data_IF_774262026475
#
_entry.id   IF_774262026475
#
_cell.length_a   1.000
_cell.length_b   1.000
_cell.length_c   1.000
_cell.angle_alpha   90.00
_cell.angle_beta   90.00
_cell.angle_gamma   90.00
#
_symmetry.space_group_name_H-M   'P 1'
#
loop_
_entity.id
_entity.type
_entity.pdbx_description
1 polymer ?
#
# COMPACT_ATOMS: atom_id res chain seq x y z
N UNK A 1 15.10 -5.94 0.63
CA UNK A 1 14.63 -5.29 1.71
C UNK A 1 15.18 -4.13 1.63
N UNK A 2 14.99 -3.26 2.33
CA UNK A 2 15.38 -1.56 2.77
C UNK A 2 15.37 -1.60 4.55
N UNK A 3 16.22 -0.96 5.42
CA UNK A 3 16.01 -0.24 6.18
C UNK A 3 15.56 0.94 6.79
N UNK A 4 14.35 0.83 7.27
CA UNK A 4 13.88 2.41 7.84
C UNK A 4 13.74 2.28 8.98
N UNK A 5 13.86 3.57 9.48
CA UNK A 5 14.04 4.72 10.63
C UNK A 5 12.81 4.97 11.31
N UNK A 6 12.50 4.81 12.24
CA UNK A 6 11.38 5.99 13.36
C UNK A 6 12.25 6.72 13.99
N UNK A 7 11.37 8.13 14.28
CA UNK A 7 11.41 9.49 14.57
C UNK A 7 12.56 9.03 15.58
N UNK A 8 12.43 8.46 16.48
CA UNK A 8 13.21 7.98 17.74
C UNK A 8 14.72 7.28 17.29
N UNK A 9 14.77 6.93 15.62
CA UNK A 9 15.95 6.74 15.81
C UNK A 9 16.38 4.60 15.50
N UNK A 10 14.79 4.00 16.04
CA UNK A 10 14.60 2.56 16.19
C UNK A 10 14.79 2.16 14.04
N UNK A 11 15.33 1.11 13.94
CA UNK A 11 15.46 0.74 12.84
C UNK A 11 14.63 -0.22 12.76
N UNK A 12 13.85 -0.62 11.51
CA UNK A 12 13.09 -1.76 10.92
C UNK A 12 13.36 -2.24 9.62
N UNK A 13 13.04 -3.14 9.45
CA UNK A 13 13.16 -3.86 8.02
C UNK A 13 12.24 -3.94 6.66
N UNK A 14 11.60 -2.97 5.86
CA UNK A 14 10.75 -2.85 4.74
C UNK A 14 11.33 -4.00 3.75
N UNK A 15 10.28 -4.86 3.70
CA UNK A 15 10.16 -5.56 2.28
C UNK A 15 9.27 -4.90 1.32
N UNK A 16 10.70 -4.38 -0.03
CA UNK A 16 9.94 -4.19 -1.25
C UNK A 16 9.02 -5.13 -1.77
N UNK A 17 7.74 -5.02 -1.87
CA UNK A 17 6.91 -6.44 -2.31
C UNK A 17 6.82 -5.43 -4.14
N UNK A 18 7.15 -5.76 -5.19
CA UNK A 18 6.17 -5.60 -6.35
C UNK A 18 5.17 -5.93 -6.72
N UNK A 19 4.52 -4.87 -7.42
CA UNK A 19 3.09 -4.93 -7.93
C UNK A 19 3.16 -5.82 -9.24
N UNK A 20 2.01 -6.83 -8.74
CA UNK A 20 1.89 -8.16 -9.58
C UNK A 20 1.47 -7.70 -11.10
N UNK A 21 0.60 -6.34 -11.31
CA UNK A 21 0.43 -6.02 -12.42
C UNK A 21 1.14 -5.07 -13.01
N UNK A 22 2.52 -5.11 -13.08
CA UNK A 22 3.34 -4.73 -13.38
C UNK A 22 4.01 -5.73 -14.63
N UNK A 23 3.74 -4.89 -15.29
CA UNK A 23 4.00 -5.87 -17.18
C UNK A 23 5.37 -6.66 -17.03
N UNK A 24 6.14 -5.95 -16.17
CA UNK A 24 7.60 -7.01 -16.79
C UNK A 24 7.03 -7.77 -15.43
N UNK A 25 6.36 -7.84 -14.29
CA UNK A 25 6.24 -8.98 -13.42
C UNK A 25 5.94 -10.54 -14.06
N UNK A 26 6.98 -11.39 -13.56
CA UNK A 26 6.98 -12.72 -13.84
C UNK A 26 6.98 -13.38 -12.75
N UNK A 27 6.30 -13.81 -11.76
CA UNK A 27 6.66 -14.53 -10.88
C UNK A 27 6.98 -16.26 -11.61
N UNK A 28 8.34 -16.16 -11.33
CA UNK A 28 8.75 -17.59 -11.75
C UNK A 28 9.33 -18.67 -10.54
N UNK A 29 9.68 -19.93 -10.77
CA UNK A 29 9.88 -21.13 -9.55
C UNK A 29 9.09 -21.50 -8.41
N UNK A 30 9.33 -21.98 -7.74
CA UNK A 30 8.89 -22.43 -6.51
C UNK A 30 8.79 -20.98 -4.98
N UNK A 31 7.43 -20.81 -5.25
CA UNK A 31 6.76 -19.54 -4.15
C UNK A 31 6.44 -19.88 -3.09
N UNK A 32 6.11 -19.47 -2.02
CA UNK A 32 5.33 -19.24 -0.55
C UNK A 32 4.57 -18.54 -1.05
N UNK A 33 3.32 -19.01 -0.31
CA UNK A 33 1.76 -17.76 -0.71
C UNK A 33 1.45 -17.51 0.49
N UNK A 34 0.87 -16.17 1.17
CA UNK A 34 0.50 -15.74 2.55
C UNK A 34 -0.64 -14.59 2.13
N UNK A 35 -1.24 -15.33 2.85
CA UNK A 35 -2.39 -13.85 3.12
C UNK A 35 -1.77 -12.37 3.34
N UNK A 36 -2.44 -11.34 3.06
CA UNK A 36 -2.62 -10.37 3.49
C UNK A 36 -3.32 -9.61 3.92
N UNK A 37 -3.35 -9.55 5.31
CA UNK A 37 -4.26 -9.02 6.00
C UNK A 37 -3.93 -7.35 6.02
N UNK A 38 -5.40 -6.93 5.95
CA UNK A 38 -4.82 -5.50 6.14
C UNK A 38 -4.89 -4.82 7.53
N UNK A 39 -3.95 -4.85 8.10
CA UNK A 39 -3.75 -4.46 9.21
C UNK A 39 -2.91 -3.11 9.53
N UNK A 40 -2.71 -2.75 10.71
CA UNK A 40 -1.62 -1.77 10.49
C UNK A 40 -0.30 -2.18 11.21
N UNK A 41 0.70 -1.41 10.50
CA UNK A 41 2.00 -1.86 11.19
C UNK A 41 2.85 -1.26 12.50
N UNK A 42 3.02 -1.86 13.63
CA UNK A 42 3.32 -1.88 14.23
C UNK A 42 4.74 -2.01 14.90
N UNK A 43 5.61 -1.26 15.68
CA UNK A 43 7.59 -1.50 15.49
C UNK A 43 7.78 -1.00 16.74
N UNK A 44 7.95 -2.09 18.25
CA UNK A 44 8.27 -1.56 18.55
C UNK A 44 9.71 -1.10 19.39
N UNK A 45 9.98 -0.02 19.87
CA UNK A 45 11.06 0.90 19.59
C UNK A 45 12.39 0.42 20.89
N UNK A 46 13.38 0.55 20.84
CA UNK A 46 14.53 0.34 22.23
C UNK A 46 14.10 0.75 23.33
N UNK A 47 13.66 1.59 23.98
CA UNK A 47 12.66 1.99 24.97
C UNK A 47 11.26 0.93 25.64
N UNK A 48 11.08 0.32 24.32
CA UNK A 48 9.87 -0.81 24.49
C UNK A 48 8.63 0.27 24.05
N UNK A 49 8.30 1.39 23.77
CA UNK A 49 7.46 2.08 23.24
C UNK A 49 6.85 1.48 21.97
N UNK A 50 5.16 1.37 21.32
CA UNK A 50 4.88 0.62 20.15
C UNK A 50 4.46 1.93 19.23
N UNK A 51 5.32 2.11 18.15
CA UNK A 51 4.93 3.09 17.14
C UNK A 51 4.74 2.60 15.70
N UNK A 52 3.53 3.52 14.64
CA UNK A 52 3.18 2.91 13.47
C UNK A 52 4.32 3.02 12.47
N UNK A 53 4.34 2.53 11.32
CA UNK A 53 5.87 2.69 10.21
C UNK A 53 5.80 4.79 10.21
N UNK A 54 4.56 4.97 10.69
CA UNK A 54 5.09 6.98 9.78
C UNK A 54 5.20 7.41 11.45
N UNK A 55 6.19 6.86 12.90
CA UNK A 55 6.66 7.69 13.65
C UNK A 55 5.10 7.86 15.01
N UNK A 56 3.54 7.60 14.48
CA UNK A 56 2.93 7.67 15.45
C UNK A 56 2.82 6.86 16.57
N UNK A 57 2.77 7.48 17.80
CA UNK A 57 2.56 6.39 19.06
C UNK A 57 1.11 5.13 18.95
N UNK A 58 1.25 4.22 19.01
CA UNK A 58 0.07 2.90 19.01
C UNK A 58 0.24 2.56 20.75
N UNK A 59 0.13 3.26 21.44
CA UNK A 59 -0.23 3.03 23.43
C UNK A 59 -0.77 1.74 23.58
N UNK A 60 -1.79 1.33 22.95
CA UNK A 60 -2.74 0.17 22.59
C UNK A 60 -2.31 -0.73 22.89
N UNK A 61 -0.73 -0.60 21.91
CA UNK A 61 -0.02 -2.58 21.78
C UNK A 61 1.34 -2.37 22.95
N UNK A 62 1.00 -1.15 23.82
CA UNK A 62 2.30 -1.34 24.69
C UNK A 62 2.57 -2.69 25.26
N UNK A 63 1.04 -3.46 25.68
CA UNK A 63 0.81 -4.74 26.54
C UNK A 63 1.11 -5.99 25.69
N UNK A 64 0.91 -5.65 24.30
CA UNK A 64 1.18 -6.95 23.54
C UNK A 64 2.82 -7.01 23.37
N UNK A 65 2.73 -8.62 23.28
CA UNK A 65 4.38 -9.36 22.87
C UNK A 65 4.72 -9.20 21.68
N UNK A 66 5.32 -8.33 21.46
CA UNK A 66 6.11 -8.41 19.68
C UNK A 66 7.04 -7.37 19.39
N UNK A 67 7.86 -7.60 18.04
CA UNK A 67 8.78 -6.67 18.04
C UNK A 67 8.91 -5.70 16.45
N UNK A 68 8.10 -6.58 15.50
CA UNK A 68 7.46 -5.89 14.55
C UNK A 68 6.52 -6.95 14.07
N UNK A 69 5.58 -6.15 13.54
CA UNK A 69 4.36 -7.12 13.60
C UNK A 69 3.15 -6.36 12.77
N UNK A 70 2.35 -7.19 12.37
CA UNK A 70 1.30 -6.18 11.69
C UNK A 70 -0.01 -6.50 12.64
N UNK A 71 -0.83 -5.34 13.06
CA UNK A 71 -1.95 -5.36 13.94
C UNK A 71 -3.15 -5.32 13.23
N UNK A 72 -3.85 -6.46 13.66
CA UNK A 72 -5.62 -7.07 12.73
C UNK A 72 -6.17 -7.11 13.70
N UNK A 73 -7.51 -6.51 13.67
CA UNK A 73 -9.05 -7.35 14.25
C UNK A 73 -9.45 -6.95 13.28
N UNK A 74 -10.91 -7.94 12.81
CA UNK A 74 -12.13 -8.09 11.57
C UNK A 74 -11.58 -7.05 10.76
N UNK A 75 -11.49 -5.80 11.11
CA UNK A 75 -11.44 -5.14 9.62
C UNK A 75 -10.22 -4.44 9.96
N UNK A 76 -9.59 -3.53 8.60
CA UNK A 76 -8.67 -2.17 8.57
C UNK A 76 -9.55 -1.23 9.61
N UNK A 77 -11.11 -0.98 9.56
CA UNK A 77 -11.85 0.76 10.64
C UNK A 77 -11.63 0.00 11.95
N UNK A 78 -11.95 -1.32 12.26
CA UNK A 78 -11.97 -1.57 13.31
C UNK A 78 -10.52 -1.42 14.28
N UNK A 79 -9.55 -1.97 13.77
CA UNK A 79 -7.98 -1.45 13.72
C UNK A 79 -7.31 -0.25 13.89
N UNK A 80 -7.73 0.36 12.57
CA UNK A 80 -7.61 1.96 12.71
C UNK A 80 -8.58 2.46 13.76
N UNK A 81 -9.80 2.28 14.15
CA UNK A 81 -10.48 2.56 15.19
C UNK A 81 -9.85 2.79 16.63
N UNK A 82 -9.20 1.51 16.55
CA UNK A 82 -8.61 1.51 18.28
C UNK A 82 -7.22 2.05 18.36
N UNK A 83 -6.76 1.43 17.32
CA UNK A 83 -4.70 2.42 17.35
C UNK A 83 -5.01 3.98 16.74
N UNK A 84 -6.27 4.47 16.74
CA UNK A 84 -6.27 5.74 16.75
C UNK A 84 -6.75 6.66 17.70
N UNK A 85 -7.04 5.90 18.33
CA UNK A 85 -7.81 6.69 19.95
C UNK A 85 -6.65 6.92 20.93
N UNK A 86 -6.66 8.12 21.70
CA UNK A 86 -6.02 8.82 22.84
C UNK A 86 -6.95 7.71 23.75
N UNK A 87 -7.70 7.50 24.22
CA UNK A 87 -8.73 6.89 25.50
C UNK A 87 -8.54 5.65 24.91
N UNK A 88 -8.39 4.71 26.64
CA UNK A 88 -8.56 3.56 26.73
C UNK A 88 -9.61 3.59 25.19
N UNK A 89 -9.37 2.31 24.20
CA UNK A 89 -10.46 1.62 23.59
C UNK A 89 -11.18 0.20 24.40
N UNK A 90 -12.61 0.70 24.05
CA UNK A 90 -13.81 0.05 24.32
C UNK A 90 -13.28 -1.15 24.48
N UNK A 91 -12.55 -1.87 23.17
CA UNK A 91 -11.76 -3.50 22.98
C UNK A 91 -10.60 -3.60 23.27
N UNK A 92 -9.82 -4.27 24.23
CA UNK A 92 -8.82 -4.24 24.34
C UNK A 92 -8.58 -5.25 22.87
N UNK A 93 -7.38 -4.98 22.51
CA UNK A 93 -6.35 -5.81 21.00
C UNK A 93 -5.61 -7.14 22.36
N UNK A 94 -5.93 -8.15 22.10
CA UNK A 94 -5.02 -9.33 22.29
C UNK A 94 -3.95 -10.04 21.36
N UNK A 95 -2.97 -10.74 22.19
CA UNK A 95 -2.15 -11.31 21.08
C UNK A 95 -2.62 -11.96 20.23
N UNK A 96 -3.56 -12.34 19.63
CA UNK A 96 -4.25 -13.17 18.87
C UNK A 96 -4.32 -12.33 17.48
N UNK A 97 -4.54 -10.83 17.68
CA UNK A 97 -4.85 -10.02 16.89
C UNK A 97 -3.02 -9.40 16.43
N UNK A 98 -1.64 -9.61 16.56
CA UNK A 98 -0.10 -9.64 16.53
C UNK A 98 -0.24 -10.82 15.50
N UNK A 99 0.16 -10.35 14.47
CA UNK A 99 1.27 -10.93 13.05
C UNK A 99 2.32 -10.46 13.29
N UNK A 100 3.79 -11.31 13.18
CA UNK A 100 4.92 -11.09 13.59
C UNK A 100 5.78 -11.14 12.34
N UNK A 101 6.42 -9.69 11.89
CA UNK A 101 6.79 -10.04 10.49
C UNK A 101 8.41 -9.67 10.79
N UNK A 102 8.95 -9.86 11.40
CA UNK A 102 10.05 -10.13 11.81
C UNK A 102 11.61 -10.46 10.88
N UNK A 103 12.02 -9.65 10.18
CA UNK A 103 13.40 -10.00 9.28
C UNK A 103 12.79 -10.92 8.65
N UNK A 104 11.58 -10.88 7.71
CA UNK A 104 11.20 -11.76 6.20
C UNK A 104 10.37 -12.93 7.19
N UNK A 105 10.81 -13.10 8.21
CA UNK A 105 9.87 -14.06 9.09
C UNK A 105 8.07 -13.33 8.94
N UNK A 106 7.49 -14.31 8.51
CA UNK A 106 6.03 -14.03 8.32
C UNK A 106 5.33 -15.13 8.99
N UNK A 107 4.01 -14.68 10.14
CA UNK A 107 3.42 -15.00 11.05
C UNK A 107 2.75 -16.57 10.30
N UNK A 108 3.00 -18.12 10.79
CA UNK A 108 2.91 -19.02 10.06
C UNK A 108 1.01 -19.26 10.11
N UNK A 109 0.20 -18.13 10.85
CA UNK A 109 -0.70 -18.32 10.48
C UNK A 109 -1.40 -17.67 8.80
N UNK A 110 -0.54 -16.62 8.78
CA UNK A 110 -0.83 -15.95 7.14
C UNK A 110 -0.20 -17.05 6.52
N UNK A 111 0.47 -18.13 6.35
CA UNK A 111 1.00 -18.97 4.96
C UNK A 111 0.09 -20.05 4.72
N UNK A 112 -0.63 -19.63 3.43
CA UNK A 112 -1.60 -20.74 2.55
C UNK A 112 -1.04 -21.96 2.26
N UNK A 113 0.59 -21.74 1.52
CA UNK A 113 0.90 -23.01 0.85
C UNK A 113 2.11 -22.58 -0.11
N UNK A 114 2.40 -23.30 -1.24
CA UNK A 114 3.31 -22.85 -1.98
C UNK A 114 2.96 -23.28 -3.45
N UNK A 115 3.39 -23.08 -4.94
CA UNK A 115 3.10 -23.33 -6.00
C UNK A 115 4.37 -23.29 -6.55
N UNK A 116 4.53 -24.28 -7.99
CA UNK A 116 5.78 -24.14 -8.93
C UNK A 116 4.84 -23.38 -9.98
N UNK A 117 5.64 -21.86 -10.24
CA UNK A 117 5.03 -21.25 -11.31
C UNK A 117 3.94 -20.71 -11.51
N UNK A 118 3.07 -20.53 -10.42
CA UNK A 118 1.81 -20.23 -10.50
C UNK A 118 1.69 -19.68 -12.02
N UNK A 119 0.76 -19.32 -12.61
CA UNK A 119 0.20 -18.64 -13.84
C UNK A 119 -0.79 -16.95 -12.85
N UNK A 120 -1.09 -16.07 -13.61
CA UNK A 120 -1.97 -15.14 -12.89
C UNK A 120 -3.15 -15.48 -12.51
N UNK A 121 -3.78 -16.34 -13.33
CA UNK A 121 -5.23 -16.72 -13.23
C UNK A 121 -5.21 -17.64 -12.04
N UNK A 122 -4.71 -18.16 -11.67
CA UNK A 122 -4.53 -19.07 -10.29
C UNK A 122 -3.99 -18.00 -9.06
N UNK A 123 -3.55 -17.28 -8.85
CA UNK A 123 -3.18 -16.15 -8.21
C UNK A 123 -4.08 -15.27 -8.24
N UNK A 124 -4.67 -14.57 -8.94
CA UNK A 124 -6.12 -13.99 -9.32
C UNK A 124 -7.31 -14.98 -8.48
N UNK A 125 -7.18 -16.24 -9.07
CA UNK A 125 -8.55 -16.60 -8.22
C UNK A 125 -8.35 -16.99 -6.87
N UNK A 126 -6.82 -17.80 -6.16
CA UNK A 126 -6.58 -17.70 -5.50
C UNK A 126 -6.91 -15.99 -4.22
N UNK A 127 -6.43 -15.13 -4.87
CA UNK A 127 -6.61 -13.83 -3.89
C UNK A 127 -8.12 -13.33 -4.06
N UNK A 128 -9.03 -13.84 -4.80
CA UNK A 128 -10.58 -13.56 -4.85
C UNK A 128 -10.95 -14.21 -3.33
N UNK A 129 -10.48 -15.63 -3.68
CA UNK A 129 -11.04 -16.37 -2.58
C UNK A 129 -10.61 -16.20 -0.89
N UNK A 130 -9.28 -15.38 -0.67
CA UNK A 130 -9.05 -14.39 0.38
C UNK A 130 -9.67 -12.92 0.96
N UNK A 131 -9.62 -12.55 -0.14
CA UNK A 131 -10.79 -11.24 -0.13
C UNK A 131 -12.23 -11.60 0.32
N UNK A 132 -12.49 -12.47 -0.10
CA UNK A 132 -14.16 -13.16 0.06
C UNK A 132 -13.84 -13.44 1.53
N UNK A 133 -12.74 -13.21 2.57
CA UNK A 133 -12.43 -13.59 4.20
C UNK A 133 -11.93 -12.46 4.41
N UNK A 134 -11.95 -11.31 3.97
CA UNK A 134 -11.41 -10.30 4.38
C UNK A 134 -10.08 -9.70 4.44
N UNK A 135 -9.73 -10.63 3.49
CA UNK A 135 -7.98 -10.11 3.18
C UNK A 135 -7.79 -8.83 2.39
N UNK A 136 -6.74 -8.32 2.52
CA UNK A 136 -6.32 -7.38 1.30
C UNK A 136 -6.21 -8.14 0.37
N UNK A 137 -5.52 -9.28 -0.28
CA UNK A 137 -5.21 -10.28 -1.26
C UNK A 137 -4.02 -10.99 -0.66
N UNK A 138 -2.60 -11.58 -1.26
CA UNK A 138 -1.76 -11.85 -1.33
C UNK A 138 -0.72 -11.47 -1.11
N UNK A 139 0.48 -12.12 -0.45
CA UNK A 139 1.57 -11.87 -0.68
C UNK A 139 2.54 -12.83 -1.49
N UNK A 140 3.32 -13.03 -2.47
CA UNK A 140 3.74 -14.21 -3.14
C UNK A 140 5.39 -13.90 -2.41
N UNK A 141 6.02 -14.58 -2.10
CA UNK A 141 8.03 -15.49 -1.82
C UNK A 141 8.22 -16.42 -2.89
N UNK A 142 9.50 -15.42 -3.26
CA UNK A 142 10.24 -16.30 -3.94
C UNK A 142 11.91 -16.48 -3.51
N UNK A 143 12.39 -17.64 -3.37
CA UNK A 143 13.94 -17.23 -3.00
C UNK A 143 14.45 -17.78 -4.42
N UNK A 144 15.59 -16.74 -5.00
CA UNK A 144 16.28 -17.04 -6.04
C UNK A 144 17.36 -16.42 -5.46
N UNK A 145 18.22 -17.05 -6.19
CA UNK A 145 19.92 -16.77 -5.66
C UNK A 145 20.60 -16.24 -4.43
N UNK A 146 19.88 -16.79 -3.11
CA UNK A 146 20.14 -15.99 -2.42
C UNK A 146 19.68 -14.85 -1.37
N UNK A 147 18.66 -14.11 -2.72
CA UNK A 147 17.63 -13.19 -2.49
C UNK A 147 16.01 -13.73 -2.70
N UNK A 148 15.72 -12.95 -1.73
CA UNK A 148 14.13 -13.08 -1.37
C UNK A 148 13.54 -11.84 -2.52
N UNK A 149 12.81 -12.12 -3.31
CA UNK A 149 11.67 -11.48 -3.98
C UNK A 149 10.42 -11.26 -3.28
N UNK A 150 9.73 -10.49 -3.38
CA UNK A 150 8.11 -10.49 -2.80
C UNK A 150 7.29 -9.36 -4.11
N UNK A 151 5.89 -10.28 -3.60
CA UNK A 151 4.78 -9.99 -4.60
C UNK A 151 3.87 -9.65 -4.12
N UNK A 152 3.14 -8.56 -3.91
CA UNK A 152 1.67 -7.62 -3.52
C UNK A 152 0.86 -8.31 -4.11
N UNK A 153 -0.14 -9.17 -4.44
CA UNK A 153 -1.45 -9.81 -5.39
C UNK A 153 -2.58 -9.53 -4.49
N UNK A 154 -2.79 -7.84 -5.32
CA UNK A 154 -3.89 -7.31 -4.48
C UNK A 154 -4.99 -6.78 -5.56
N UNK A 155 -6.05 -6.47 -6.26
CA UNK A 155 -7.25 -6.22 -6.67
C UNK A 155 -6.96 -4.97 -6.87
N UNK A 156 -6.97 -4.13 -8.05
CA UNK A 156 -7.41 -2.62 -7.97
C UNK A 156 -8.59 -2.29 -9.23
N UNK A 157 -9.57 -1.57 -8.46
CA UNK A 157 -10.30 -1.17 -9.09
C UNK A 157 -9.91 0.37 -10.09
N UNK A 158 -10.21 0.90 -11.00
CA UNK A 158 -10.38 2.03 -12.31
C UNK A 158 -10.93 2.94 -12.46
N UNK A 159 -11.19 4.41 -12.21
CA UNK A 159 -11.92 5.53 -11.87
C UNK A 159 -11.06 6.16 -12.76
N UNK A 160 -11.88 7.24 -13.64
CA UNK A 160 -10.89 8.32 -14.84
C UNK A 160 -11.75 9.49 -13.71
N UNK A 161 -11.28 10.44 -13.10
CA UNK A 161 -11.69 11.51 -12.41
C UNK A 161 -11.38 12.90 -12.84
N UNK A 162 -12.17 13.75 -12.48
CA UNK A 162 -11.36 15.54 -12.99
C UNK A 162 -10.05 16.08 -11.82
N UNK A 163 -9.08 16.32 -12.47
CA UNK A 163 -8.12 16.82 -11.50
C UNK A 163 -8.85 18.75 -11.07
N UNK A 164 -8.86 18.20 -10.02
CA UNK A 164 -9.63 19.93 -9.40
C UNK A 164 -8.33 20.37 -8.52
N UNK A 165 -6.91 20.14 -8.35
CA UNK A 165 -5.76 20.75 -7.95
C UNK A 165 -4.51 19.91 -7.57
N UNK A 166 -3.81 20.48 -7.07
CA UNK A 166 -2.06 20.20 -6.85
C UNK A 166 -1.60 20.47 -5.58
N UNK A 167 -1.07 19.46 -4.80
CA UNK A 167 -0.52 20.03 -3.71
C UNK A 167 1.07 19.81 -3.86
N UNK A 168 2.09 20.49 -3.59
CA UNK A 168 3.48 20.47 -3.46
C UNK A 168 3.94 19.15 -2.44
N UNK A 169 4.96 18.54 -3.16
CA UNK A 169 5.62 17.35 -2.43
C UNK A 169 6.24 18.49 -1.25
N UNK A 170 6.60 17.78 -0.14
CA UNK A 170 7.79 17.95 1.22
C UNK A 170 8.87 17.29 0.80
N UNK A 171 10.17 17.35 1.63
CA UNK A 171 11.17 16.66 1.70
C UNK A 171 11.71 16.52 0.49
N UNK A 172 12.63 15.44 -0.59
CA UNK A 172 12.52 15.86 -1.85
C UNK A 172 12.06 16.00 -2.57
N UNK A 173 10.67 15.85 -2.54
CA UNK A 173 9.71 16.12 -3.56
C UNK A 173 9.36 17.62 -3.04
N UNK A 174 10.02 18.57 -2.33
CA UNK A 174 9.88 20.30 -2.64
C UNK A 174 10.32 20.78 -3.97
N UNK A 175 9.26 21.40 -4.62
CA UNK A 175 9.38 22.38 -5.67
C UNK A 175 8.63 20.87 -6.75
N UNK A 176 8.03 20.23 -6.54
CA UNK A 176 7.50 18.93 -7.65
C UNK A 176 6.34 18.68 -6.96
N UNK A 177 5.08 17.72 -7.73
CA UNK A 177 4.14 17.31 -7.41
C UNK A 177 3.99 16.60 -6.30
N UNK A 178 3.28 16.80 -4.97
CA UNK A 178 2.95 16.04 -4.31
C UNK A 178 2.27 15.38 -3.96
N UNK A 179 0.66 15.50 -4.76
CA UNK A 179 -0.61 14.94 -4.51
C UNK A 179 -1.20 15.89 -6.21
N UNK A 180 -2.03 14.80 -6.41
CA UNK A 180 -2.77 15.67 -7.65
C UNK A 180 -4.30 15.14 -6.84
N UNK A 181 -5.39 16.62 -6.74
CA UNK A 181 -6.86 16.48 -6.20
C UNK A 181 -7.69 16.41 -7.07
N UNK A 182 -8.47 15.51 -6.62
CA UNK A 182 -10.09 14.99 -7.24
C UNK A 182 -11.04 15.26 -6.32
N UNK A 183 -12.51 15.56 -6.61
CA UNK A 183 -13.43 15.19 -5.70
C UNK A 183 -13.22 13.86 -4.85
N UNK A 184 -12.84 13.14 -5.57
CA UNK A 184 -12.58 11.49 -4.70
C UNK A 184 -11.68 11.26 -3.85
N UNK A 185 -10.78 12.39 -3.55
CA UNK A 185 -9.55 12.26 -3.08
C UNK A 185 -8.62 12.59 -3.34
N UNK A 186 -7.15 12.26 -3.27
CA UNK A 186 -6.15 13.11 -3.54
C UNK A 186 -4.66 11.38 -3.77
N UNK A 187 -4.81 11.25 -5.34
CA UNK A 187 -3.49 10.40 -5.86
C UNK A 187 -2.26 11.10 -5.64
N UNK A 188 -1.32 10.36 -4.54
CA UNK A 188 0.36 11.14 -3.83
C UNK A 188 0.87 9.67 -4.61
N UNK A 189 0.41 8.85 -5.06
CA UNK A 189 1.10 7.70 -5.60
C UNK A 189 1.18 7.66 -7.32
N UNK A 190 2.19 7.73 -8.19
CA UNK A 190 1.75 7.87 -9.65
C UNK A 190 2.60 6.12 -9.97
N UNK A 191 1.92 5.67 -11.38
CA UNK A 191 2.46 4.44 -11.57
C UNK A 191 3.09 4.60 -12.46
N UNK A 192 4.60 4.22 -12.93
CA UNK A 192 6.37 4.18 -13.60
C UNK A 192 5.73 5.15 -15.08
N UNK A 193 4.92 4.72 -15.75
CA UNK A 193 4.85 4.76 -17.12
C UNK A 193 3.58 5.81 -17.24
N UNK A 194 2.93 6.47 -16.08
CA UNK A 194 1.55 7.08 -16.12
C UNK A 194 1.74 8.81 -17.72
N UNK A 195 2.83 8.96 -17.74
CA UNK A 195 3.55 10.10 -18.86
C UNK A 195 3.93 9.32 -19.44
N UNK A 196 3.93 8.26 -20.33
CA UNK A 196 4.58 7.56 -20.96
C UNK A 196 3.87 8.52 -22.36
N UNK A 197 3.03 8.74 -22.76
CA UNK A 197 2.60 9.39 -24.05
C UNK A 197 2.85 11.01 -23.63
N UNK A 198 3.84 11.19 -23.22
CA UNK A 198 4.39 12.81 -23.16
C UNK A 198 5.83 12.24 -22.96
N UNK A 199 6.80 10.88 -23.34
CA UNK A 199 8.06 10.74 -23.14
C UNK A 199 8.69 10.81 -21.91
N UNK A 200 7.94 10.66 -20.95
CA UNK A 200 8.60 10.84 -19.64
C UNK A 200 8.50 9.93 -18.42
N UNK A 201 9.71 9.45 -18.09
CA UNK A 201 10.08 8.32 -17.28
C UNK A 201 10.64 8.57 -16.04
N UNK A 202 10.49 7.98 -14.97
CA UNK A 202 10.98 8.15 -13.47
C UNK A 202 9.97 9.02 -12.41
N UNK A 203 10.16 8.72 -11.47
CA UNK A 203 8.87 9.43 -10.29
C UNK A 203 9.67 10.96 -10.30
N UNK A 204 10.59 10.93 -10.44
CA UNK A 204 10.83 12.78 -10.13
C UNK A 204 11.24 13.21 -10.94
N UNK A 205 11.01 12.81 -12.29
CA UNK A 205 10.56 13.72 -13.90
C UNK A 205 9.31 13.74 -13.76
N UNK A 206 8.24 12.75 -13.53
CA UNK A 206 7.17 13.10 -13.49
C UNK A 206 6.72 13.84 -12.86
N UNK A 207 6.78 13.58 -11.33
CA UNK A 207 6.48 14.66 -10.40
C UNK A 207 7.07 16.61 -10.66
N UNK A 208 7.63 16.18 -11.32
CA UNK A 208 8.41 17.45 -11.89
C UNK A 208 7.76 18.32 -12.85
N UNK A 209 7.44 17.37 -13.89
CA UNK A 209 6.41 17.71 -15.29
C UNK A 209 4.91 18.41 -14.81
N UNK A 210 4.50 16.87 -13.59
CA UNK A 210 3.13 17.38 -13.05
C UNK A 210 2.91 18.33 -12.69
N UNK A 211 4.04 19.24 -12.02
CA UNK A 211 4.03 20.15 -11.02
C UNK A 211 4.21 21.71 -11.83
N UNK A 212 4.64 21.13 -13.16
CA UNK A 212 5.23 22.55 -14.15
C UNK A 212 4.26 22.89 -15.13
N UNK A 213 3.14 21.48 -15.13
CA UNK A 213 2.14 21.77 -15.82
C UNK A 213 0.70 21.79 -15.22
N UNK A 214 0.84 21.73 -13.59
CA UNK A 214 -0.43 21.51 -12.73
C UNK A 214 -1.54 22.74 -13.44
N UNK A 215 -1.14 23.80 -13.63
CA UNK A 215 -2.17 25.04 -14.32
C UNK A 215 -3.26 24.88 -15.11
N UNK A 216 -2.64 23.74 -16.27
CA UNK A 216 -3.35 23.41 -17.67
C UNK A 216 -3.94 22.14 -17.36
N UNK A 217 -3.44 21.24 -16.33
CA UNK A 217 -4.07 20.11 -15.90
C UNK A 217 -5.52 20.17 -15.04
N UNK A 218 -5.75 21.19 -14.13
CA UNK A 218 -6.91 21.67 -13.91
C UNK A 218 -8.13 21.49 -14.45
N UNK A 219 -9.37 20.86 -14.26
CA UNK A 219 -10.59 20.39 -15.16
C UNK A 219 -10.25 19.28 -16.25
N UNK A 220 -8.72 18.85 -16.51
CA UNK A 220 -8.67 17.31 -17.21
C UNK A 220 -8.70 16.64 -16.78
N UNK A 221 -8.92 15.20 -17.54
CA UNK A 221 -9.54 13.32 -16.86
C UNK A 221 -8.50 12.84 -16.14
N UNK A 222 -8.23 12.55 -15.35
CA UNK A 222 -6.96 11.48 -15.31
C UNK A 222 -7.50 10.05 -14.37
N UNK A 223 -6.94 9.52 -15.23
CA UNK A 223 -7.28 7.46 -14.69
C UNK A 223 -6.32 7.58 -13.42
N UNK A 224 -7.02 6.97 -12.58
CA UNK A 224 -6.40 6.43 -10.79
C UNK A 224 -7.17 4.82 -10.96
N UNK A 225 -6.31 4.35 -10.01
CA UNK A 225 -6.37 3.31 -10.01
C UNK A 225 -6.43 3.20 -8.43
N UNK A 226 -7.42 2.64 -7.68
CA UNK A 226 -7.66 2.31 -6.40
C UNK A 226 -7.86 1.34 -5.73
N UNK A 227 -8.04 0.83 -4.23
CA UNK A 227 -8.31 -0.25 -3.77
C UNK A 227 -9.79 -0.56 -3.39
N UNK A 228 -10.59 0.56 -3.15
CA UNK A 228 -12.07 0.06 -2.21
C UNK A 228 -12.35 1.67 -2.15
N UNK A 229 -13.51 1.94 -2.36
CA UNK A 229 -14.02 3.48 -1.98
C UNK A 229 -14.60 3.18 -0.04
N UNK A 230 -13.79 4.34 0.71
CA UNK A 230 -13.84 4.27 2.22
C UNK A 230 -15.69 4.96 2.48
N UNK A 231 -15.99 4.44 3.37
CA UNK A 231 -17.14 4.92 3.66
C UNK A 231 -17.72 6.45 3.70
N UNK A 232 -16.80 7.28 3.58
CA UNK A 232 -16.87 8.78 2.89
C UNK A 232 -16.95 8.61 1.64
N UNK A 233 -17.33 7.63 1.29
CA UNK A 233 -17.12 7.59 -0.80
C UNK A 233 -15.73 8.26 -1.46
N UNK A 234 -14.94 8.47 -0.71
CA UNK A 234 -13.21 8.89 -1.10
C UNK A 234 -13.03 7.34 -1.61
N UNK A 235 -11.71 7.37 -2.60
CA UNK A 235 -10.71 6.45 -2.66
C UNK A 235 -9.95 6.30 -1.93
N UNK A 236 -9.34 4.85 -1.89
CA UNK A 236 -8.28 4.52 -0.96
C UNK A 236 -7.60 4.02 -1.67
N UNK A 237 -6.39 4.94 -1.73
CA UNK A 237 -4.92 4.42 -1.95
C UNK A 237 -4.95 5.11 -3.59
N UNK A 238 -5.25 6.13 -4.36
CA UNK A 238 -5.62 6.56 -5.38
C UNK A 238 -4.02 6.58 -5.99
N UNK A 239 -3.57 6.07 -7.36
CA UNK A 239 -2.62 6.34 -7.82
C UNK A 239 -2.68 6.58 -9.36
N UNK A 240 -2.31 7.59 -9.87
CA UNK A 240 -2.23 7.98 -10.97
C UNK A 240 -1.66 7.06 -12.21
N UNK A 241 -2.41 6.97 -12.58
CA UNK A 241 -1.85 5.65 -14.43
C UNK A 241 -1.91 6.75 -15.40
N UNK A 242 -2.72 7.38 -15.93
CA UNK A 242 -2.43 7.89 -16.75
C UNK A 242 -3.39 8.98 -16.80
N UNK A 243 -2.91 10.46 -18.29
CA UNK A 243 -3.58 11.38 -18.55
C UNK A 243 -4.45 11.14 -19.19
N UNK A 244 -6.23 11.53 -19.23
CA UNK A 244 -7.02 10.98 -20.08
C UNK A 244 -7.35 12.23 -20.94
N UNK A 245 -6.25 12.11 -22.15
CA UNK A 245 -6.43 13.70 -23.23
C UNK A 245 -7.93 13.50 -24.01
N UNK A 246 -8.87 11.88 -23.85
CA UNK A 246 -9.80 11.24 -24.80
C UNK A 246 -11.16 11.90 -24.13
N UNK A 247 -10.91 12.02 -22.89
CA UNK A 247 -12.45 11.96 -22.04
C UNK A 247 -12.04 13.13 -21.38
N UNK A 248 -13.77 14.00 -21.02
CA UNK A 248 -13.78 15.22 -20.71
C UNK A 248 -14.80 14.63 -19.25
N UNK A 249 -15.20 13.69 -18.98
CA UNK A 249 -16.17 13.32 -18.14
C UNK A 249 -15.50 12.27 -17.24
N UNK A 250 -16.31 12.53 -15.93
CA UNK A 250 -15.57 11.07 -14.65
C UNK A 250 -16.47 9.65 -15.40
N UNK A 251 -15.76 8.31 -14.95
CA UNK A 251 -16.06 7.21 -14.85
C UNK A 251 -15.42 6.48 -13.76
N UNK A 252 -16.20 5.38 -13.23
CA UNK A 252 -15.95 4.04 -12.67
C UNK A 252 -16.30 2.92 -13.01
N UNK A 253 -15.31 2.09 -12.99
CA UNK A 253 -15.45 0.72 -12.74
C UNK A 253 -16.10 -0.06 -12.39
#
# INVERSE_FOLDING_TARGET
MTIKTLADGTSYTKAHAHDWEDPDCTIKGRVKIYRKIDGIRAIRNKIGDVWSRNSKPLPHCDHLNFQDAEIFRNSWNETSSILGRIDAPTVALTQENVYELRDGFIDPRLYIGWADNPSNENLEALMHKYIAQGDEGLIVRVEHKGKVLWWKIVPYKYADVIITGFKEGTNKNKGKCGSIASNWGSAGSMVEDCLQDHNIKGDANIRTWLWQNRNSLIGKVMQVRYREKTEAGKLRFPSLVRLRTDKNEESFD
#
